data_IF_039645378485
#
_entry.id   IF_039645378485
#
_cell.length_a   1.000
_cell.length_b   1.000
_cell.length_c   1.000
_cell.angle_alpha   90.00
_cell.angle_beta   90.00
_cell.angle_gamma   90.00
#
_symmetry.space_group_name_H-M   'P 1'
#
loop_
_entity.id
_entity.type
_entity.pdbx_description
1 polymer ?
#
# COMPACT_ATOMS: atom_id res chain seq x y z
N UNK A 1 12.22 -5.57 -9.43
CA UNK A 1 11.49 -4.36 -9.38
C UNK A 1 10.57 -4.12 -10.35
N UNK A 2 11.68 -4.27 -11.75
CA UNK A 2 10.74 -3.79 -13.33
C UNK A 2 9.06 -4.90 -13.38
N UNK A 3 9.36 -6.23 -12.96
CA UNK A 3 8.25 -6.66 -13.15
C UNK A 3 7.23 -6.59 -12.18
N UNK A 4 7.55 -6.20 -11.08
CA UNK A 4 5.55 -5.57 -10.24
C UNK A 4 5.57 -4.26 -10.61
N UNK A 5 6.44 -3.33 -10.87
CA UNK A 5 5.83 -2.26 -11.71
C UNK A 5 5.00 -2.53 -12.74
N UNK A 6 5.81 -3.54 -13.98
CA UNK A 6 4.95 -3.92 -15.06
C UNK A 6 3.53 -4.37 -14.52
N UNK A 7 3.67 -5.41 -13.62
CA UNK A 7 2.35 -6.28 -12.71
C UNK A 7 1.37 -4.92 -12.78
N UNK A 8 1.48 -3.79 -12.18
CA UNK A 8 1.03 -2.89 -11.46
C UNK A 8 0.54 -1.98 -12.42
N UNK A 9 1.53 -1.40 -13.15
CA UNK A 9 0.83 -0.98 -14.84
C UNK A 9 -0.16 -1.80 -15.50
N UNK A 10 -0.36 -2.73 -15.33
CA UNK A 10 -0.91 -3.66 -16.43
C UNK A 10 -2.64 -3.86 -15.75
N UNK A 11 -2.41 -3.97 -14.28
CA UNK A 11 -3.75 -4.75 -13.34
C UNK A 11 -4.22 -3.77 -12.49
N UNK A 12 -3.93 -2.29 -12.41
CA UNK A 12 -3.95 -1.34 -11.20
C UNK A 12 -3.52 -1.71 -10.17
N UNK A 13 -2.88 -0.77 -9.13
CA UNK A 13 -2.09 -0.55 -7.68
C UNK A 13 -3.36 -1.77 -7.02
N UNK A 14 -4.30 -2.35 -7.07
CA UNK A 14 -5.53 -3.00 -6.17
C UNK A 14 -4.71 -4.73 -6.24
N UNK A 15 -3.79 -5.07 -7.05
CA UNK A 15 -3.13 -6.01 -6.83
C UNK A 15 -2.16 -6.24 -5.66
N UNK A 16 -1.31 -4.97 -5.15
CA UNK A 16 -0.34 -4.52 -4.42
C UNK A 16 -1.18 -4.86 -2.99
N UNK A 17 -2.43 -4.38 -3.19
CA UNK A 17 -3.38 -4.15 -1.76
C UNK A 17 -4.38 -5.28 -1.05
N UNK A 18 -4.87 -6.14 -2.33
CA UNK A 18 -5.90 -7.34 -2.04
C UNK A 18 -5.72 -8.54 -2.96
N UNK A 19 -4.24 -7.83 -4.06
CA UNK A 19 -4.44 -9.35 -5.21
C UNK A 19 -2.83 -10.41 -4.86
N UNK A 20 -2.55 -10.17 -6.11
CA UNK A 20 -1.55 -11.49 -5.80
C UNK A 20 -0.28 -11.15 -5.11
N UNK A 21 0.49 -9.77 -5.61
CA UNK A 21 0.98 -9.13 -4.74
C UNK A 21 0.85 -9.04 -2.99
N UNK A 22 -0.36 -8.40 -2.42
CA UNK A 22 -0.65 -8.75 -1.08
C UNK A 22 -0.26 -9.98 -0.26
N UNK A 23 -0.63 -11.10 -1.23
CA UNK A 23 -0.08 -12.36 -0.63
C UNK A 23 1.01 -12.59 -1.01
N UNK A 24 1.70 -12.64 -1.77
CA UNK A 24 3.77 -12.18 -1.69
C UNK A 24 4.21 -11.59 -0.65
N UNK A 25 3.80 -10.50 -0.38
CA UNK A 25 3.88 -10.20 0.77
C UNK A 25 3.88 -10.36 1.79
N UNK A 26 2.54 -10.82 2.39
CA UNK A 26 2.37 -11.74 3.74
C UNK A 26 2.55 -12.52 3.25
N UNK A 27 3.14 -14.09 2.92
CA UNK A 27 3.86 -14.96 3.22
C UNK A 27 5.37 -14.83 3.30
N UNK A 28 5.63 -13.53 2.69
CA UNK A 28 7.03 -12.97 3.07
C UNK A 28 7.38 -12.47 4.78
N UNK A 29 6.16 -11.98 5.19
CA UNK A 29 5.92 -11.11 6.29
C UNK A 29 5.87 -12.30 7.37
N UNK A 30 5.13 -13.77 6.83
CA UNK A 30 5.32 -14.84 7.94
C UNK A 30 6.76 -15.54 7.91
N UNK A 31 7.13 -15.09 6.82
CA UNK A 31 8.74 -16.12 6.55
C UNK A 31 9.71 -15.76 7.62
N UNK A 32 9.65 -14.32 8.05
CA UNK A 32 10.61 -13.37 8.31
C UNK A 32 9.55 -12.99 10.61
N UNK A 33 8.74 -13.63 10.48
CA UNK A 33 7.84 -13.39 11.87
C UNK A 33 7.84 -11.87 12.25
N UNK A 34 7.48 -11.41 11.00
CA UNK A 34 6.82 -9.44 10.80
C UNK A 34 5.08 -9.85 11.14
N UNK A 35 4.55 -8.71 11.14
CA UNK A 35 3.23 -8.37 12.00
C UNK A 35 2.51 -8.10 11.11
N UNK A 36 2.92 -7.45 9.88
CA UNK A 36 2.09 -7.41 8.34
C UNK A 36 1.55 -8.61 7.64
N UNK A 37 0.06 -8.72 7.88
CA UNK A 37 -0.53 -9.29 6.98
C UNK A 37 -1.34 -8.88 5.73
N UNK A 38 -2.21 -10.01 4.76
CA UNK A 38 -2.92 -9.25 3.90
C UNK A 38 -4.06 -8.57 4.00
N UNK A 39 -4.38 -9.00 5.46
CA UNK A 39 -5.59 -8.38 5.95
C UNK A 39 -5.36 -6.47 6.25
N UNK A 40 -4.08 -6.25 6.86
CA UNK A 40 -3.39 -4.68 6.89
C UNK A 40 -3.62 -4.10 5.97
N UNK A 41 -3.46 -4.93 4.68
CA UNK A 41 -2.90 -4.19 3.25
C UNK A 41 -4.59 -4.10 2.69
N UNK A 42 -5.17 -5.15 2.89
CA UNK A 42 -6.80 -5.09 2.52
C UNK A 42 -7.48 -3.73 3.39
N UNK A 43 -7.34 -3.22 4.63
CA UNK A 43 -8.00 -2.57 4.77
C UNK A 43 -7.18 -0.94 5.11
N UNK A 44 -6.15 -1.21 3.75
CA UNK A 44 -5.77 0.26 3.79
C UNK A 44 -6.56 1.36 3.31
N UNK A 45 -6.36 2.52 3.21
CA UNK A 45 -7.19 3.32 3.02
C UNK A 45 -6.53 4.28 2.79
N UNK A 46 -6.60 5.47 1.81
CA UNK A 46 -5.88 6.79 1.95
C UNK A 46 -6.91 8.00 2.11
N UNK A 47 -6.21 8.74 3.55
CA UNK A 47 -6.91 9.82 3.79
C UNK A 47 -6.42 11.34 3.22
N UNK A 48 -7.56 12.02 2.64
CA UNK A 48 -7.29 13.36 2.36
C UNK A 48 -7.39 14.44 3.34
N UNK A 49 -6.20 14.96 3.79
CA UNK A 49 -6.41 16.08 4.69
C UNK A 49 -6.61 17.57 4.31
N UNK A 50 -7.41 18.07 4.49
CA UNK A 50 -7.18 19.71 4.45
C UNK A 50 -5.78 20.29 5.01
N UNK A 51 -5.15 21.21 4.18
CA UNK A 51 -3.96 21.28 4.60
C UNK A 51 -4.00 22.33 5.68
N UNK A 52 -3.17 23.13 6.34
CA UNK A 52 -3.20 23.70 7.39
C UNK A 52 -2.70 24.92 6.89
N UNK A 53 -3.70 25.97 6.91
CA UNK A 53 -3.67 27.24 6.81
C UNK A 53 -3.26 28.64 7.93
N UNK A 54 -2.10 29.36 7.70
CA UNK A 54 -2.23 30.54 8.74
C UNK A 54 -1.68 31.47 7.77
N UNK A 55 -1.33 32.92 8.22
CA UNK A 55 -1.23 34.28 7.89
C UNK A 55 -0.33 34.79 8.83
N UNK A 56 0.88 34.88 8.11
CA UNK A 56 1.54 35.63 9.03
C UNK A 56 2.25 37.00 8.60
N UNK A 57 1.49 37.74 9.13
CA UNK A 57 2.04 39.34 8.77
C UNK A 57 2.06 39.94 7.70
N UNK A 58 0.42 39.02 6.96
CA UNK A 58 -0.06 40.00 6.22
C UNK A 58 0.55 38.63 5.04
#
# INVERSE_FOLDING_TARGET
MAETYGRIAAAGAEIFYSGDIARQIDADMRCNDALLTADDLADYTTERKDPLWGTYRG
#
